data_IF_428081100132
#
_entry.id   IF_428081100132
#
_cell.length_a   1.000
_cell.length_b   1.000
_cell.length_c   1.000
_cell.angle_alpha   90.00
_cell.angle_beta   90.00
_cell.angle_gamma   90.00
#
_symmetry.space_group_name_H-M   'P 1'
#
loop_
_entity.id
_entity.type
_entity.pdbx_description
1 polymer ?
#
# COMPACT_ATOMS: atom_id res chain seq x y z
N UNK A 1 25.92 -15.64 23.90
CA UNK A 1 25.02 -14.40 24.00
C UNK A 1 25.16 -14.04 21.54
N UNK A 2 26.11 -14.26 21.23
CA UNK A 2 26.16 -14.34 19.42
C UNK A 2 25.05 -14.69 19.11
N UNK A 3 24.20 -16.19 19.63
CA UNK A 3 23.41 -17.02 19.03
C UNK A 3 21.77 -16.46 19.39
N UNK A 4 21.51 -16.19 20.24
CA UNK A 4 20.10 -15.50 20.87
C UNK A 4 20.04 -14.06 20.03
N UNK A 5 20.76 -13.07 19.53
CA UNK A 5 20.88 -12.05 19.21
C UNK A 5 20.45 -12.35 17.45
N UNK A 6 21.29 -13.36 16.50
CA UNK A 6 21.61 -13.80 15.50
C UNK A 6 19.33 -14.62 15.23
N UNK A 7 19.22 -15.38 16.35
CA UNK A 7 17.49 -15.80 16.29
C UNK A 7 16.78 -14.88 16.28
N UNK A 8 17.10 -13.60 17.27
CA UNK A 8 16.26 -13.03 17.32
C UNK A 8 15.71 -12.32 15.46
N UNK A 9 16.95 -11.65 15.41
CA UNK A 9 16.76 -11.07 13.52
C UNK A 9 16.33 -12.17 12.70
N UNK A 10 16.89 -13.18 12.60
CA UNK A 10 16.35 -14.33 12.21
C UNK A 10 14.50 -14.31 11.94
N UNK A 11 14.03 -14.07 13.33
CA UNK A 11 12.68 -14.21 13.36
C UNK A 11 11.80 -13.44 13.31
N UNK A 12 12.90 -12.09 13.29
CA UNK A 12 11.94 -10.71 12.72
C UNK A 12 12.65 -10.30 11.55
N UNK A 13 12.73 -11.08 10.50
CA UNK A 13 13.54 -11.17 8.98
C UNK A 13 12.99 -12.07 8.54
N UNK A 14 12.50 -13.04 8.74
CA UNK A 14 11.34 -13.93 8.26
C UNK A 14 9.93 -14.11 7.71
N UNK A 15 9.06 -14.26 6.55
CA UNK A 15 7.58 -13.45 6.63
C UNK A 15 6.77 -14.42 7.78
N UNK A 16 6.34 -13.36 8.60
CA UNK A 16 5.52 -13.74 9.38
C UNK A 16 4.32 -15.03 9.14
N UNK A 17 3.81 -15.64 9.96
CA UNK A 17 2.74 -16.32 9.43
C UNK A 17 1.03 -15.72 9.37
N UNK A 18 0.65 -16.10 8.68
CA UNK A 18 -0.67 -15.10 8.69
C UNK A 18 -1.31 -14.83 9.82
N UNK A 19 -1.68 -16.35 10.48
CA UNK A 19 -2.35 -15.86 12.09
C UNK A 19 -1.44 -14.87 12.92
N UNK A 20 -0.11 -15.07 12.67
CA UNK A 20 0.24 -13.78 13.93
C UNK A 20 0.03 -12.77 13.10
N UNK A 21 0.17 -12.12 11.82
CA UNK A 21 0.44 -10.88 11.18
C UNK A 21 -1.29 -10.37 11.02
N UNK A 22 -2.48 -11.33 10.58
CA UNK A 22 -3.48 -11.25 10.79
C UNK A 22 -4.06 -10.44 12.34
N UNK A 23 -4.41 -11.26 13.11
CA UNK A 23 -4.16 -11.01 14.40
C UNK A 23 -3.82 -9.16 15.07
N UNK A 24 -2.18 -9.13 15.04
CA UNK A 24 -1.76 -7.85 14.91
C UNK A 24 -2.24 -6.76 14.20
N UNK A 25 -2.52 -6.84 12.77
CA UNK A 25 -3.19 -5.73 12.16
C UNK A 25 -4.81 -5.66 12.97
N UNK A 26 -5.19 -6.54 13.08
CA UNK A 26 -6.91 -6.42 13.76
C UNK A 26 -6.57 -5.51 15.24
N UNK A 27 -5.78 -5.67 15.63
CA UNK A 27 -5.28 -4.87 17.40
C UNK A 27 -5.19 -3.69 16.46
N UNK A 28 -4.27 -3.33 15.89
CA UNK A 28 -4.05 -1.95 15.57
C UNK A 28 -5.41 -0.94 15.31
N UNK A 29 -5.82 -1.62 14.05
CA UNK A 29 -7.07 -1.24 13.93
C UNK A 29 -8.39 -1.61 14.66
N UNK A 30 -8.13 -1.93 15.96
CA UNK A 30 -9.05 -1.89 16.98
C UNK A 30 -9.02 -0.32 18.39
N UNK A 31 -7.89 -0.81 18.40
CA UNK A 31 -6.76 0.59 19.04
C UNK A 31 -7.51 2.22 18.20
N UNK A 32 -7.16 1.86 17.00
CA UNK A 32 -7.37 3.03 15.68
C UNK A 32 -8.80 3.58 15.79
N UNK A 33 -9.89 2.52 15.98
CA UNK A 33 -10.84 2.79 16.23
C UNK A 33 -11.54 3.12 17.38
N UNK A 34 -11.08 2.77 18.58
CA UNK A 34 -11.16 3.17 20.20
C UNK A 34 -10.62 4.47 20.37
N UNK A 35 -9.30 5.09 19.93
CA UNK A 35 -8.91 6.19 19.51
C UNK A 35 -9.65 7.35 18.39
N UNK A 36 -10.71 6.50 18.28
CA UNK A 36 -11.51 7.84 16.88
C UNK A 36 -10.83 7.98 15.60
N UNK A 37 -10.06 7.18 15.25
CA UNK A 37 -8.95 7.41 14.15
C UNK A 37 -9.06 6.96 13.33
N UNK A 38 -9.22 7.08 11.60
CA UNK A 38 -9.30 6.28 10.57
C UNK A 38 -7.62 5.66 10.38
N UNK A 39 -8.07 4.51 9.54
CA UNK A 39 -6.95 3.89 8.55
C UNK A 39 -7.72 3.97 7.10
N UNK A 40 -7.47 5.10 6.41
CA UNK A 40 -7.65 4.99 5.27
C UNK A 40 -6.81 5.75 4.29
N UNK A 41 -6.69 5.26 3.50
CA UNK A 41 -5.14 5.41 2.67
C UNK A 41 -6.16 6.42 1.49
N UNK A 42 -6.76 6.21 0.85
CA UNK A 42 -7.47 6.74 -0.32
C UNK A 42 -7.98 8.09 -0.33
N UNK A 43 -8.56 8.44 0.83
CA UNK A 43 -8.57 10.01 1.43
C UNK A 43 -8.05 10.45 1.35
N UNK A 44 -6.44 10.38 1.78
CA UNK A 44 -5.43 11.80 1.16
C UNK A 44 -4.98 12.02 -0.04
N UNK A 45 -5.41 11.34 -0.81
CA UNK A 45 -4.78 11.99 -2.52
C UNK A 45 -6.19 13.01 -2.15
N UNK A 46 -7.66 13.25 -1.86
CA UNK A 46 -8.51 13.96 -1.66
C UNK A 46 -8.12 14.84 -1.05
N UNK A 47 -7.58 15.22 0.24
CA UNK A 47 -6.97 15.80 1.41
C UNK A 47 -5.65 16.33 1.09
N UNK A 48 -4.40 15.76 0.34
CA UNK A 48 -3.79 16.81 -0.78
C UNK A 48 -4.06 17.56 -2.07
N UNK A 49 -4.91 17.15 -2.36
CA UNK A 49 -5.27 18.30 -3.73
C UNK A 49 -6.00 19.01 -3.03
N UNK A 50 -7.02 19.17 -2.05
CA UNK A 50 -7.46 20.15 -1.14
C UNK A 50 -6.58 20.98 -0.31
N UNK A 51 -5.35 20.50 0.14
CA UNK A 51 -4.28 21.42 0.40
C UNK A 51 -3.66 22.11 -0.43
N UNK A 52 -3.54 21.68 -2.07
CA UNK A 52 -2.97 22.41 -2.90
C UNK A 52 -3.64 23.45 -3.81
N UNK A 53 -4.90 23.31 -3.16
CA UNK A 53 -5.59 24.50 -3.62
C UNK A 53 -7.26 24.23 -4.55
N UNK A 54 -7.31 22.68 -4.48
CA UNK A 54 -8.05 22.47 -5.48
C UNK A 54 -9.78 22.76 -4.81
N UNK A 55 -9.74 23.02 -3.95
CA UNK A 55 -11.22 23.46 -3.29
C UNK A 55 -11.46 24.83 -3.84
N UNK A 56 -10.81 25.55 -4.35
CA UNK A 56 -11.42 26.87 -5.16
C UNK A 56 -11.87 26.75 -6.28
N UNK A 57 -11.65 25.22 -7.12
CA UNK A 57 -12.04 25.06 -9.06
C UNK A 57 -13.29 24.04 -8.59
N UNK A 58 -13.04 23.28 -7.38
CA UNK A 58 -14.22 22.43 -7.51
C UNK A 58 -14.33 22.05 -5.79
N UNK A 59 -15.62 21.85 -5.53
CA UNK A 59 -16.70 22.17 -4.32
C UNK A 59 -15.98 20.48 -3.83
N UNK A 60 -16.09 19.48 -4.48
CA UNK A 60 -15.69 18.37 -4.17
C UNK A 60 -14.28 18.05 -3.28
N UNK A 61 -13.14 19.43 -3.51
CA UNK A 61 -12.21 19.73 -2.65
C UNK A 61 -12.29 20.51 -2.04
N UNK A 62 -13.26 21.18 -1.63
CA UNK A 62 -13.77 22.09 -0.63
C UNK A 62 -14.39 21.72 0.90
N UNK A 63 -13.21 21.58 1.80
CA UNK A 63 -13.21 21.06 2.79
C UNK A 63 -12.18 21.26 3.72
N UNK A 64 -12.47 21.37 4.86
CA UNK A 64 -11.38 21.66 6.01
C UNK A 64 -9.79 20.30 5.85
N UNK A 65 -9.03 20.57 5.14
CA UNK A 65 -8.34 19.27 5.01
C UNK A 65 -7.37 19.38 6.65
N UNK A 66 -7.28 20.40 7.33
CA UNK A 66 -6.85 20.26 9.07
C UNK A 66 -7.15 19.44 9.28
N UNK A 67 -8.46 19.00 9.16
CA UNK A 67 -9.42 18.15 10.17
C UNK A 67 -8.58 16.62 9.66
N UNK A 68 -8.13 16.12 8.83
CA UNK A 68 -7.49 14.90 8.23
C UNK A 68 -6.41 14.83 8.63
N UNK A 69 -5.56 15.98 9.36
CA UNK A 69 -3.98 15.59 9.95
C UNK A 69 -3.86 14.28 10.27
N UNK A 70 -4.76 13.57 11.06
CA UNK A 70 -4.25 12.14 11.29
C UNK A 70 -4.25 10.95 10.08
N UNK A 71 -4.44 10.88 9.15
CA UNK A 71 -4.80 10.18 7.81
C UNK A 71 -3.33 10.67 7.03
N UNK A 72 -2.79 12.29 7.23
CA UNK A 72 -1.71 12.74 6.35
C UNK A 72 -0.60 11.76 7.10
N UNK A 73 -1.00 11.86 8.56
CA UNK A 73 0.50 11.06 9.37
C UNK A 73 0.78 9.65 8.97
N UNK A 74 -0.47 9.16 9.29
CA UNK A 74 -0.62 7.65 9.10
C UNK A 74 -0.13 7.40 7.60
N UNK A 75 -0.18 8.09 6.52
CA UNK A 75 0.18 8.25 5.26
C UNK A 75 1.45 8.14 5.37
N UNK A 76 2.52 9.17 5.90
CA UNK A 76 3.81 9.33 5.77
C UNK A 76 4.37 8.08 7.01
N UNK A 77 4.20 7.86 7.98
CA UNK A 77 4.68 6.78 8.48
C UNK A 77 4.55 5.46 7.98
N UNK A 78 3.08 5.27 7.27
CA UNK A 78 2.95 3.73 6.35
C UNK A 78 4.06 4.06 5.33
N UNK A 79 4.54 5.16 4.19
CA UNK A 79 6.12 5.25 3.38
C UNK A 79 6.96 5.53 4.58
N UNK A 80 7.27 5.78 5.31
CA UNK A 80 8.58 5.51 6.21
C UNK A 80 8.58 4.01 6.55
N UNK A 81 7.76 3.62 7.52
CA UNK A 81 8.06 2.22 7.82
C UNK A 81 7.98 0.61 6.72
N UNK A 82 7.53 1.43 5.73
CA UNK A 82 7.60 0.67 4.38
C UNK A 82 8.85 0.71 3.64
N UNK A 83 9.80 2.15 3.52
CA UNK A 83 11.28 2.31 3.51
C UNK A 83 12.04 1.33 4.47
N UNK A 84 11.88 1.80 5.53
CA UNK A 84 12.63 0.84 6.66
C UNK A 84 12.25 -0.86 6.49
N UNK A 85 11.24 -1.26 6.08
CA UNK A 85 10.85 -2.70 6.19
C UNK A 85 11.78 -3.16 4.58
N UNK A 86 11.89 -2.12 3.57
CA UNK A 86 12.63 -3.15 2.46
C UNK A 86 14.22 -2.80 2.46
N UNK A 87 14.86 -1.60 3.48
CA UNK A 87 16.03 -1.41 3.22
C UNK A 87 16.49 -2.12 4.48
N UNK A 88 16.05 -2.88 5.80
CA UNK A 88 16.73 -3.28 6.53
C UNK A 88 15.94 -4.43 7.54
N UNK A 89 15.12 -4.62 7.01
CA UNK A 89 14.17 -5.93 7.27
C UNK A 89 13.34 -7.00 5.83
N UNK A 90 13.92 -6.62 4.53
CA UNK A 90 13.65 -7.54 3.64
C UNK A 90 15.21 -7.93 3.40
N UNK A 91 14.95 -8.93 2.69
CA UNK A 91 16.41 -10.08 2.46
C UNK A 91 15.91 -9.90 0.88
N UNK A 92 15.50 -9.32 -0.34
CA UNK A 92 15.36 -8.85 -1.53
C UNK A 92 13.98 -10.44 -1.89
N UNK A 93 13.51 -11.25 -1.17
CA UNK A 93 12.41 -11.76 -1.56
C UNK A 93 11.77 -11.64 -2.48
N UNK A 94 11.66 -12.99 -3.83
CA UNK A 94 10.84 -12.88 -4.89
C UNK A 94 9.97 -12.96 -4.21
N UNK A 95 8.27 -12.96 -3.81
CA UNK A 95 7.54 -13.61 -3.78
C UNK A 95 7.35 -15.08 -4.56
N UNK A 96 6.76 -15.91 -3.46
CA UNK A 96 6.60 -16.94 -3.85
C UNK A 96 5.84 -17.29 -4.52
N UNK A 97 5.28 -17.21 -5.93
CA UNK A 97 4.19 -17.45 -6.84
C UNK A 97 4.15 -19.07 -7.29
N UNK A 98 2.94 -19.47 -7.53
CA UNK A 98 2.74 -20.76 -7.98
C UNK A 98 3.32 -20.98 -9.44
N UNK A 99 4.12 -21.87 -9.74
CA UNK A 99 4.68 -22.03 -11.11
C UNK A 99 3.79 -21.54 -12.44
N UNK A 100 2.06 -22.28 -12.02
CA UNK A 100 1.16 -21.92 -13.22
C UNK A 100 1.14 -20.50 -13.43
N UNK A 101 0.70 -19.32 -12.26
CA UNK A 101 0.96 -18.08 -12.12
C UNK A 101 2.09 -17.46 -13.35
N UNK A 102 3.45 -18.24 -12.87
CA UNK A 102 4.58 -17.98 -13.76
C UNK A 102 4.58 -17.89 -15.25
N UNK A 103 3.71 -19.02 -15.28
CA UNK A 103 3.69 -19.81 -16.46
C UNK A 103 2.81 -18.48 -17.49
N UNK A 104 1.97 -18.20 -16.55
CA UNK A 104 0.60 -17.46 -17.16
C UNK A 104 1.16 -15.94 -17.33
N UNK A 105 1.82 -15.79 -16.49
CA UNK A 105 2.35 -14.18 -16.71
C UNK A 105 3.74 -14.14 -17.47
N UNK A 106 4.16 -15.13 -17.91
CA UNK A 106 5.56 -15.14 -19.10
C UNK A 106 4.87 -15.04 -20.16
N UNK A 107 3.65 -16.06 -20.52
CA UNK A 107 2.73 -15.75 -21.82
C UNK A 107 1.49 -14.04 -21.82
N UNK A 108 1.80 -13.68 -20.93
CA UNK A 108 1.43 -11.88 -20.94
C UNK A 108 2.40 -11.58 -20.96
N UNK A 109 4.03 -11.65 -21.39
CA UNK A 109 4.75 -10.74 -21.65
C UNK A 109 5.29 -10.44 -20.95
N UNK A 110 5.03 -11.20 -19.45
CA UNK A 110 6.00 -10.56 -18.18
C UNK A 110 7.16 -11.65 -17.67
N UNK A 111 8.46 -11.59 -18.42
CA UNK A 111 9.33 -11.95 -18.26
C UNK A 111 10.12 -12.29 -17.14
N UNK A 112 9.61 -11.04 -16.36
CA UNK A 112 9.97 -10.86 -14.56
C UNK A 112 9.06 -11.54 -13.94
N UNK A 113 8.73 -12.26 -14.10
CA UNK A 113 8.05 -13.14 -13.11
C UNK A 113 8.61 -14.19 -12.70
N UNK A 114 8.52 -14.14 -11.39
CA UNK A 114 9.29 -15.07 -10.65
C UNK A 114 10.65 -14.53 -10.33
N UNK A 115 11.52 -13.72 -11.35
CA UNK A 115 12.64 -13.22 -11.06
C UNK A 115 12.73 -12.29 -10.04
N UNK A 116 11.88 -11.14 -10.44
CA UNK A 116 11.78 -10.06 -9.60
C UNK A 116 10.85 -10.09 -8.56
N UNK A 117 10.61 -8.77 -7.91
CA UNK A 117 10.04 -8.24 -6.28
C UNK A 117 8.24 -8.33 -7.57
N UNK A 118 8.84 -6.97 -8.72
CA UNK A 118 7.44 -6.11 -9.46
C UNK A 118 8.35 -6.49 -10.79
N UNK A 119 6.94 -6.38 -11.92
CA UNK A 119 7.41 -6.15 -13.17
C UNK A 119 8.24 -5.08 -13.85
N UNK A 120 9.41 -5.91 -13.86
CA UNK A 120 10.42 -4.93 -14.50
C UNK A 120 10.25 -3.93 -16.35
N UNK A 121 9.49 -4.88 -16.59
CA UNK A 121 8.83 -4.42 -18.12
C UNK A 121 7.81 -3.12 -17.85
N UNK A 122 7.57 -3.19 -16.66
CA UNK A 122 6.40 -2.02 -16.32
C UNK A 122 7.11 -0.73 -15.49
N UNK A 123 7.80 -0.84 -14.73
CA UNK A 123 8.58 -0.24 -13.87
C UNK A 123 9.69 0.39 -14.00
N UNK A 124 10.81 -0.37 -14.88
CA UNK A 124 12.36 -0.21 -14.90
C UNK A 124 12.19 1.10 -16.18
N UNK A 125 11.19 0.99 -17.04
CA UNK A 125 11.24 1.45 -18.34
C UNK A 125 10.41 2.38 -18.56
N UNK A 126 10.51 3.53 -18.82
CA UNK A 126 9.96 5.18 -18.64
C UNK A 126 9.63 5.34 -20.31
N UNK A 127 9.07 4.18 -20.87
CA UNK A 127 8.29 4.08 -21.95
C UNK A 127 6.71 4.37 -21.86
N UNK A 128 6.31 5.45 -23.14
CA UNK A 128 4.82 6.38 -23.17
C UNK A 128 4.25 5.44 -23.19
N UNK A 129 4.19 3.83 -23.33
CA UNK A 129 2.99 2.69 -23.37
C UNK A 129 2.87 2.47 -21.85
N UNK A 130 4.16 2.19 -21.35
CA UNK A 130 4.55 2.13 -19.14
C UNK A 130 3.41 3.42 -18.91
N UNK A 131 4.26 4.25 -18.97
CA UNK A 131 3.58 5.70 -18.46
C UNK A 131 1.75 5.32 -18.75
N UNK A 132 1.02 5.35 -20.20
CA UNK A 132 -0.06 5.82 -20.41
C UNK A 132 -0.96 4.51 -19.79
N UNK A 133 -0.22 3.42 -19.85
CA UNK A 133 -0.88 2.31 -18.82
C UNK A 133 -0.96 2.64 -17.69
N UNK A 134 0.15 2.86 -16.60
CA UNK A 134 0.08 3.56 -15.62
C UNK A 134 -0.81 4.89 -14.48
N UNK A 135 -0.95 5.59 -16.28
CA UNK A 135 -1.50 6.60 -16.02
C UNK A 135 -3.39 6.28 -15.87
N UNK A 136 -3.92 5.71 -16.86
CA UNK A 136 -5.04 5.06 -16.60
C UNK A 136 -5.37 4.15 -16.02
N UNK A 137 -4.87 3.12 -15.75
CA UNK A 137 -4.62 2.14 -14.42
C UNK A 137 -4.68 3.20 -12.80
N UNK A 138 -4.28 4.05 -12.77
CA UNK A 138 -4.22 4.82 -11.68
C UNK A 138 -5.68 5.23 -11.72
N UNK A 139 -5.46 6.35 -12.84
CA UNK A 139 -7.40 6.66 -12.94
C UNK A 139 -8.41 6.02 -12.49
N UNK A 140 -8.42 4.69 -13.39
CA UNK A 140 -9.29 3.77 -12.97
C UNK A 140 -9.31 3.50 -11.43
N UNK A 141 -8.80 3.04 -10.92
CA UNK A 141 -8.36 2.90 -9.49
C UNK A 141 -9.15 4.00 -8.95
N UNK A 142 -8.54 5.08 -8.86
CA UNK A 142 -8.80 6.55 -8.15
C UNK A 142 -10.46 6.57 -8.76
N UNK A 143 -10.78 6.53 -9.99
CA UNK A 143 -12.52 6.41 -9.90
C UNK A 143 -13.11 5.57 -8.88
N UNK A 144 -12.94 4.18 -9.63
CA UNK A 144 -13.67 2.83 -9.04
C UNK A 144 -13.42 2.73 -7.31
N UNK A 145 -12.30 3.63 -6.34
CA UNK A 145 -11.79 3.60 -5.18
C UNK A 145 -13.04 4.89 -4.61
N UNK A 146 -13.60 5.83 -5.61
CA UNK A 146 -14.69 7.07 -5.19
C UNK A 146 -16.02 6.30 -5.27
N UNK A 147 -16.37 5.27 -6.68
CA UNK A 147 -17.43 5.27 -7.27
C UNK A 147 -17.82 3.84 -6.06
N UNK A 148 -16.65 3.52 -4.94
CA UNK A 148 -17.33 2.37 -4.29
C UNK A 148 -17.31 2.61 -3.09
N UNK A 149 -16.73 4.15 -2.87
CA UNK A 149 -17.38 5.13 -1.50
C UNK A 149 -15.81 4.98 -0.44
N UNK A 150 -14.62 4.26 -0.76
CA UNK A 150 -13.65 4.05 0.38
C UNK A 150 -12.51 2.86 -0.62
N UNK A 151 -10.74 2.57 -0.33
CA UNK A 151 -10.18 1.52 -1.18
C UNK A 151 -10.36 0.34 0.34
N UNK A 152 -9.86 -0.80 -0.25
CA UNK A 152 -9.47 -1.66 0.63
C UNK A 152 -9.15 -1.40 2.22
N UNK A 153 -8.45 -0.68 2.39
CA UNK A 153 -8.38 -0.16 3.94
C UNK A 153 -9.08 0.35 4.06
N UNK A 154 -10.13 1.81 3.48
CA UNK A 154 -11.03 1.90 4.22
C UNK A 154 -12.30 1.55 4.57
N UNK A 155 -12.47 0.74 3.46
CA UNK A 155 -13.85 -0.16 3.51
C UNK A 155 -14.27 -1.27 3.21
N UNK A 156 -13.06 -2.22 3.30
CA UNK A 156 -12.87 -3.62 3.72
C UNK A 156 -12.22 -3.97 4.94
N UNK A 157 -11.24 -3.21 5.22
CA UNK A 157 -10.25 -3.38 6.54
C UNK A 157 -11.00 -2.61 7.57
N UNK A 158 -11.51 -1.41 7.60
CA UNK A 158 -11.45 -0.33 8.60
C UNK A 158 -13.44 -0.10 8.42
N UNK A 159 -13.70 -0.67 7.97
CA UNK A 159 -15.16 -0.48 7.75
C UNK A 159 -15.87 -1.50 8.87
N UNK A 160 -15.85 -1.43 9.88
CA UNK A 160 -17.16 -2.07 10.80
C UNK A 160 -18.02 -0.81 11.40
N UNK A 161 -19.34 -0.91 10.45
CA UNK A 161 -20.51 -0.28 10.38
C UNK A 161 -21.46 -0.84 11.20
#
# INVERSE_FOLDING_TARGET
MQNIFTYMMDWIMQPWPWYVGGPLIGLIMILLILLGKSFGFSSNFRTICSALGAGKSCEFFAFDWKSQRWNLLFLVGAIIGGAIAFHFLSDNQVPAISQQTISELKALGFESAGAAYSPSELFSEMSLKNVMILLLGGMLIGFGTRYAGGCTSGHAIFRIK
#
